data_IF_236794577366
#
_entry.id   IF_236794577366
#
_cell.length_a   1.000
_cell.length_b   1.000
_cell.length_c   1.000
_cell.angle_alpha   90.00
_cell.angle_beta   90.00
_cell.angle_gamma   90.00
#
_symmetry.space_group_name_H-M   'P 1'
#
loop_
_entity.id
_entity.type
_entity.pdbx_description
1 polymer ?
#
# COMPACT_ATOMS: atom_id res chain seq x y z
N UNK A 1 -20.86 -38.19 -7.50
CA UNK A 1 -19.80 -36.67 -7.82
C UNK A 1 -20.69 -35.56 -8.30
N UNK A 2 -20.96 -34.75 -7.11
CA UNK A 2 -21.94 -33.69 -7.36
C UNK A 2 -21.22 -32.55 -7.10
N UNK A 3 -20.34 -31.97 -8.07
CA UNK A 3 -19.89 -30.42 -7.23
C UNK A 3 -20.73 -29.57 -7.44
N UNK A 4 -20.90 -29.44 -5.88
CA UNK A 4 -22.02 -28.02 -5.43
C UNK A 4 -21.26 -26.81 -5.95
N UNK A 5 -21.14 -26.33 -7.00
CA UNK A 5 -20.73 -24.76 -6.84
C UNK A 5 -21.28 -23.94 -6.00
N UNK A 6 -20.78 -23.65 -4.80
CA UNK A 6 -20.93 -22.45 -3.75
C UNK A 6 -20.94 -21.52 -4.37
N UNK A 7 -22.47 -20.93 -5.30
CA UNK A 7 -22.16 -19.41 -5.62
C UNK A 7 -22.26 -18.32 -4.25
N UNK A 8 -21.33 -17.79 -4.08
CA UNK A 8 -21.51 -16.51 -3.17
C UNK A 8 -22.54 -15.83 -4.06
N UNK A 9 -23.72 -16.45 -2.99
CA UNK A 9 -25.14 -15.53 -2.50
C UNK A 9 -24.74 -14.06 -2.37
N UNK A 10 -24.51 -13.09 -2.83
CA UNK A 10 -24.33 -11.74 -2.07
C UNK A 10 -25.79 -11.34 -1.37
N UNK A 11 -25.36 -10.99 -0.41
CA UNK A 11 -26.52 -10.70 0.43
C UNK A 11 -27.18 -9.69 0.75
N UNK A 12 -28.12 -9.02 0.06
CA UNK A 12 -28.62 -8.01 0.16
C UNK A 12 -29.02 -7.90 2.46
N UNK A 13 -28.92 -6.18 2.76
CA UNK A 13 -28.80 -5.58 4.03
C UNK A 13 -29.19 -4.40 4.04
N UNK A 14 -29.91 -4.05 5.32
CA UNK A 14 -30.14 -2.80 4.99
C UNK A 14 -29.28 -2.24 6.46
N UNK A 15 -28.68 -0.83 6.34
CA UNK A 15 -27.95 0.06 7.31
C UNK A 15 -28.88 0.62 7.93
N UNK A 16 -28.64 0.21 9.29
CA UNK A 16 -29.25 1.04 10.42
C UNK A 16 -29.02 2.11 10.69
N UNK A 17 -29.42 3.33 10.53
CA UNK A 17 -28.47 4.93 10.86
C UNK A 17 -29.15 5.98 11.51
N UNK A 18 -27.81 6.01 13.07
CA UNK A 18 -28.37 7.48 13.39
C UNK A 18 -27.84 8.47 12.30
N UNK A 19 -28.46 9.48 12.59
CA UNK A 19 -28.37 10.47 11.64
C UNK A 19 -27.62 12.05 12.42
N UNK A 20 -26.62 12.57 11.91
CA UNK A 20 -26.20 13.98 12.41
C UNK A 20 -25.75 14.52 11.10
N UNK A 21 -25.95 15.83 11.34
CA UNK A 21 -25.80 17.34 10.49
C UNK A 21 -24.51 18.05 11.35
N UNK A 22 -23.50 18.20 9.92
CA UNK A 22 -22.34 18.34 10.49
C UNK A 22 -21.66 19.39 9.47
N UNK A 23 -20.91 20.11 9.50
CA UNK A 23 -20.17 21.53 8.57
C UNK A 23 -18.53 20.58 9.01
N UNK A 24 -17.86 20.90 7.52
CA UNK A 24 -16.30 20.61 7.74
C UNK A 24 -15.73 21.96 8.17
N UNK A 25 -14.30 21.79 8.83
CA UNK A 25 -13.22 22.68 8.72
C UNK A 25 -12.91 23.62 8.11
N UNK A 26 -13.45 22.94 6.44
CA UNK A 26 -12.65 23.23 5.00
C UNK A 26 -13.87 23.77 4.14
N UNK A 27 -15.05 23.84 4.61
CA UNK A 27 -16.18 23.98 4.05
C UNK A 27 -17.36 24.46 4.61
N UNK A 28 -18.46 25.56 4.21
CA UNK A 28 -19.62 25.93 5.70
C UNK A 28 -20.59 24.94 5.06
N UNK A 29 -20.72 24.02 3.86
CA UNK A 29 -21.71 23.12 3.75
C UNK A 29 -22.29 22.18 4.65
N UNK A 30 -23.00 21.82 4.85
CA UNK A 30 -23.77 21.17 5.90
C UNK A 30 -23.78 19.62 5.08
N UNK A 31 -23.62 18.47 5.90
CA UNK A 31 -23.62 17.39 5.54
C UNK A 31 -24.65 16.47 6.12
N UNK A 32 -25.80 15.74 5.50
CA UNK A 32 -26.03 14.71 6.30
C UNK A 32 -25.99 13.16 6.33
N UNK A 33 -25.42 12.92 7.48
CA UNK A 33 -24.30 11.49 7.75
C UNK A 33 -25.37 10.79 8.24
N UNK A 34 -25.41 9.49 7.91
CA UNK A 34 -25.75 7.99 7.91
C UNK A 34 -24.60 7.23 9.18
N UNK A 35 -24.71 7.57 10.24
CA UNK A 35 -23.73 6.75 11.25
C UNK A 35 -23.81 5.14 11.89
N UNK A 36 -23.44 4.51 10.67
CA UNK A 36 -24.00 2.86 10.75
C UNK A 36 -24.25 2.50 12.44
N UNK A 37 -25.19 1.83 12.97
CA UNK A 37 -25.36 1.15 13.99
C UNK A 37 -25.22 -0.12 14.11
N UNK A 38 -25.79 -0.96 12.80
CA UNK A 38 -25.74 -2.77 12.73
C UNK A 38 -24.84 -3.00 11.98
N UNK A 39 -23.48 -2.83 13.13
CA UNK A 39 -22.23 -3.41 12.32
C UNK A 39 -21.92 -4.65 12.31
N UNK A 40 -23.07 -5.54 12.49
CA UNK A 40 -23.16 -7.00 12.81
C UNK A 40 -23.42 -7.49 10.92
N UNK A 41 -24.27 -6.28 10.29
CA UNK A 41 -24.21 -7.33 8.63
C UNK A 41 -22.81 -7.10 8.38
N UNK A 42 -21.63 -6.73 8.54
CA UNK A 42 -20.10 -6.73 7.76
C UNK A 42 -19.40 -8.26 8.10
N UNK A 43 -20.08 -9.32 9.05
CA UNK A 43 -19.89 -10.19 8.86
C UNK A 43 -19.45 -11.25 8.08
N UNK A 44 -20.33 -10.71 6.45
CA UNK A 44 -20.20 -10.83 5.20
C UNK A 44 -19.21 -10.72 4.29
N UNK A 45 -18.38 -11.20 3.76
CA UNK A 45 -17.23 -10.09 3.11
C UNK A 45 -17.70 -9.63 1.71
N UNK A 46 -19.29 -10.05 1.41
CA UNK A 46 -19.94 -9.55 0.27
C UNK A 46 -21.25 -9.11 0.77
N UNK A 47 -21.49 -8.22 1.43
CA UNK A 47 -22.52 -7.62 1.65
C UNK A 47 -22.89 -6.78 0.84
N UNK A 48 -23.96 -6.55 -0.16
CA UNK A 48 -24.80 -5.50 -0.56
C UNK A 48 -25.32 -4.68 0.01
N UNK A 49 -25.96 -3.99 0.27
CA UNK A 49 -26.55 -2.69 0.79
C UNK A 49 -27.32 -1.92 0.12
N UNK A 50 -28.83 -2.32 0.03
CA UNK A 50 -29.70 -2.02 -0.90
C UNK A 50 -30.91 -0.73 -0.23
N UNK A 51 -30.83 -0.45 0.80
CA UNK A 51 -31.55 0.13 2.22
C UNK A 51 -30.97 0.56 3.10
N UNK A 52 -31.53 2.14 3.40
CA UNK A 52 -31.21 2.92 4.61
C UNK A 52 -32.24 3.04 5.70
N UNK A 53 -32.14 2.52 6.78
CA UNK A 53 -33.24 2.98 7.68
C UNK A 53 -33.08 3.74 9.01
N UNK A 54 -33.62 4.31 9.85
CA UNK A 54 -33.43 5.11 10.45
C UNK A 54 -33.89 6.10 11.04
N UNK A 55 -34.71 6.78 12.12
CA UNK A 55 -35.07 8.37 12.57
C UNK A 55 -34.47 9.61 11.98
N UNK A 56 -34.76 9.70 11.21
CA UNK A 56 -34.12 11.00 10.69
C UNK A 56 -34.23 12.72 11.44
N UNK A 57 -33.25 13.52 11.48
CA UNK A 57 -33.36 14.42 11.89
C UNK A 57 -34.68 15.54 10.80
N UNK A 58 -35.13 16.53 11.60
CA UNK A 58 -36.31 17.42 10.93
C UNK A 58 -37.13 16.93 9.74
N UNK A 59 -36.81 17.87 8.41
CA UNK A 59 -37.41 17.16 7.09
C UNK A 59 -36.44 16.34 6.30
N UNK A 60 -35.57 15.70 7.13
CA UNK A 60 -34.27 15.31 6.17
C UNK A 60 -35.38 13.43 5.34
N UNK A 61 -34.41 13.35 4.84
CA UNK A 61 -35.39 11.99 4.03
C UNK A 61 -33.96 10.78 3.63
N UNK A 62 -34.22 9.93 3.08
CA UNK A 62 -32.85 9.05 2.96
C UNK A 62 -31.98 9.66 1.02
N UNK A 63 -32.76 10.81 0.42
CA UNK A 63 -32.64 11.27 -0.40
C UNK A 63 -31.61 12.21 -0.25
N UNK A 64 -31.52 13.04 0.69
CA UNK A 64 -30.98 14.17 1.16
C UNK A 64 -29.41 13.69 1.95
N UNK A 65 -28.95 12.24 2.01
CA UNK A 65 -28.20 11.62 2.81
C UNK A 65 -27.31 12.03 2.33
N UNK A 66 -25.95 12.32 2.28
CA UNK A 66 -24.30 12.84 1.47
C UNK A 66 -23.51 12.01 2.31
N UNK A 67 -23.34 12.11 3.79
CA UNK A 67 -22.43 11.12 4.40
C UNK A 67 -22.63 9.86 4.62
N UNK A 68 -21.53 8.72 4.85
CA UNK A 68 -21.62 7.19 4.94
C UNK A 68 -20.50 7.46 6.34
N UNK A 69 -20.95 7.09 7.53
CA UNK A 69 -19.73 6.75 8.61
C UNK A 69 -19.72 5.54 9.07
N UNK A 70 -18.50 4.70 9.39
CA UNK A 70 -18.69 3.45 9.62
C UNK A 70 -17.51 3.39 10.45
N UNK A 71 -18.04 3.36 11.99
CA UNK A 71 -16.86 3.32 13.01
C UNK A 71 -16.88 2.21 13.75
N UNK A 72 -15.65 1.60 14.49
CA UNK A 72 -15.39 0.80 15.78
C UNK A 72 -16.00 -0.62 15.35
N UNK A 73 -15.64 -0.91 13.86
CA UNK A 73 -15.72 -2.68 13.34
C UNK A 73 -15.12 -3.54 12.91
N UNK A 74 -15.25 -4.33 13.75
CA UNK A 74 -13.86 -5.48 13.68
C UNK A 74 -14.00 -6.14 12.58
N UNK A 75 -15.95 -6.33 11.98
CA UNK A 75 -16.41 -6.97 11.39
C UNK A 75 -15.82 -6.48 9.73
N UNK A 76 -15.83 -5.37 9.54
CA UNK A 76 -15.86 -4.78 8.11
C UNK A 76 -14.34 -4.98 7.34
N UNK A 77 -14.24 -5.87 6.87
CA UNK A 77 -12.64 -6.58 6.03
C UNK A 77 -12.92 -5.96 4.96
N UNK A 78 -13.79 -6.04 4.00
CA UNK A 78 -13.94 -5.20 2.81
C UNK A 78 -15.31 -4.20 2.70
N UNK A 79 -15.04 -3.45 1.63
CA UNK A 79 -15.90 -2.37 1.51
C UNK A 79 -17.21 -2.83 0.98
N UNK A 80 -18.32 -2.47 1.85
CA UNK A 80 -19.60 -3.41 1.33
C UNK A 80 -20.32 -2.40 -0.06
N UNK A 81 -20.62 -3.60 -0.53
CA UNK A 81 -21.63 -2.93 -1.77
C UNK A 81 -22.16 -1.97 -2.14
N UNK A 82 -22.36 -1.14 -2.13
CA UNK A 82 -23.33 0.06 -1.82
C UNK A 82 -23.72 0.38 -3.80
N UNK A 83 -25.36 0.13 -3.24
CA UNK A 83 -26.09 0.39 -4.88
C UNK A 83 -25.91 1.63 -4.85
N UNK A 84 -25.86 1.99 -6.33
CA UNK A 84 -25.76 3.49 -6.74
C UNK A 84 -26.74 4.37 -6.79
N UNK A 85 -28.50 3.84 -6.74
CA UNK A 85 -29.58 4.24 -6.10
C UNK A 85 -29.89 4.99 -4.90
N UNK A 86 -28.86 4.68 -3.75
CA UNK A 86 -28.91 5.06 -2.90
C UNK A 86 -27.72 6.10 -2.50
N UNK A 87 -26.77 5.74 -2.83
CA UNK A 87 -25.39 6.38 -2.48
C UNK A 87 -24.67 7.23 -3.48
N UNK A 88 -25.38 8.02 -5.15
CA UNK A 88 -24.94 8.28 -5.74
C UNK A 88 -24.53 9.96 -5.29
N UNK A 89 -25.51 10.44 -4.20
CA UNK A 89 -25.03 11.64 -3.56
C UNK A 89 -24.02 11.89 -2.25
N UNK A 90 -23.58 10.91 -2.31
CA UNK A 90 -22.04 10.61 -1.50
C UNK A 90 -21.02 11.52 -1.75
N UNK A 91 -21.05 12.48 -0.72
CA UNK A 91 -20.31 13.99 -1.03
C UNK A 91 -18.69 13.17 0.37
N UNK A 92 -19.00 12.36 1.19
CA UNK A 92 -18.11 12.26 2.08
C UNK A 92 -18.07 10.28 2.69
N UNK A 93 -17.28 9.89 3.09
CA UNK A 93 -16.78 8.80 3.67
C UNK A 93 -16.33 8.51 4.38
N UNK A 94 -16.39 8.13 5.33
CA UNK A 94 -15.86 7.84 6.72
C UNK A 94 -15.65 6.39 7.33
N UNK A 95 -14.78 5.97 7.24
CA UNK A 95 -14.48 4.36 7.85
C UNK A 95 -13.05 4.06 8.81
N UNK A 96 -13.88 4.24 10.27
CA UNK A 96 -12.60 4.65 11.41
C UNK A 96 -12.74 3.36 12.46
N UNK A 97 -11.08 2.85 12.46
CA UNK A 97 -10.88 1.47 13.37
C UNK A 97 -11.98 0.76 13.11
N UNK A 98 -11.48 -0.32 11.63
CA UNK A 98 -11.81 -1.15 11.53
C UNK A 98 -10.72 -2.05 11.15
N UNK A 99 -11.37 -3.39 10.21
CA UNK A 99 -10.58 -4.36 9.88
C UNK A 99 -10.34 -4.53 8.09
N UNK A 100 -10.60 -2.94 7.58
CA UNK A 100 -10.76 -2.94 5.70
C UNK A 100 -9.43 -3.03 5.45
N UNK A 101 -8.73 -3.83 4.95
CA UNK A 101 -7.72 -4.36 4.53
C UNK A 101 -7.20 -3.75 2.63
N UNK A 102 -8.47 -3.60 1.95
CA UNK A 102 -8.20 -3.57 0.26
C UNK A 102 -9.57 -2.38 0.69
N UNK A 103 -9.21 -1.78 -0.94
CA UNK A 103 -9.82 -1.13 -1.38
C UNK A 103 -10.04 -0.70 -2.82
N UNK A 104 -10.52 -0.87 -3.81
CA UNK A 104 -10.34 -0.87 -5.10
C UNK A 104 -11.46 -0.15 -6.07
N UNK A 105 -11.54 0.03 -7.73
CA UNK A 105 -11.84 0.81 -8.23
C UNK A 105 -13.82 0.67 -7.97
N UNK A 106 -14.22 -0.41 -7.94
CA UNK A 106 -15.58 -0.64 -8.25
C UNK A 106 -16.27 -0.40 -6.56
N UNK A 107 -15.69 -0.32 -5.65
CA UNK A 107 -15.84 0.31 -4.14
C UNK A 107 -16.40 1.37 -4.24
N UNK A 108 -15.73 1.97 -4.78
CA UNK A 108 -16.21 4.16 -5.12
C UNK A 108 -16.58 4.53 -6.02
N UNK A 109 -16.81 3.69 -7.43
CA UNK A 109 -17.33 3.86 -8.79
C UNK A 109 -18.38 4.31 -8.93
N UNK A 110 -19.17 4.37 -8.12
CA UNK A 110 -20.49 5.20 -7.79
C UNK A 110 -20.78 6.58 -7.82
N UNK A 111 -19.49 6.67 -6.49
CA UNK A 111 -19.69 8.01 -5.80
C UNK A 111 -18.87 9.10 -6.36
N UNK A 112 -19.24 9.39 -7.74
CA UNK A 112 -18.78 10.58 -8.74
C UNK A 112 -19.05 11.89 -7.59
N UNK A 113 -19.66 12.01 -7.27
CA UNK A 113 -19.32 13.53 -6.21
C UNK A 113 -18.68 13.33 -4.82
N UNK A 114 -18.21 12.62 -4.52
CA UNK A 114 -17.17 12.51 -3.50
C UNK A 114 -15.99 13.23 -3.38
N UNK A 115 -15.78 13.82 -2.40
CA UNK A 115 -15.20 14.94 -1.63
C UNK A 115 -14.00 14.62 -0.77
N UNK A 116 -14.60 14.07 -0.29
CA UNK A 116 -14.05 13.84 1.01
C UNK A 116 -13.73 12.43 2.00
N UNK A 117 -13.07 11.96 1.51
CA UNK A 117 -12.46 10.07 2.11
C UNK A 117 -11.47 10.16 3.65
N UNK A 118 -12.36 9.54 4.56
CA UNK A 118 -10.95 8.75 5.39
C UNK A 118 -11.54 7.59 5.76
N UNK A 119 -10.13 6.94 5.66
CA UNK A 119 -10.08 5.31 6.20
C UNK A 119 -8.76 5.78 7.23
N UNK A 120 -9.69 5.70 8.40
CA UNK A 120 -8.51 5.62 9.12
C UNK A 120 -8.68 4.55 10.49
N UNK A 121 -7.26 3.88 10.62
CA UNK A 121 -6.96 3.15 11.27
C UNK A 121 -7.53 1.73 11.12
N UNK A 122 -7.61 1.69 9.67
CA UNK A 122 -8.69 0.72 9.00
C UNK A 122 -8.05 -1.13 8.53
N UNK A 123 -6.17 -0.86 9.15
CA UNK A 123 -5.18 -1.61 7.83
C UNK A 123 -5.23 -2.11 6.67
N UNK A 124 -5.34 -0.76 6.12
CA UNK A 124 -5.42 -1.16 4.65
C UNK A 124 -3.92 -1.15 4.39
N UNK A 125 -3.36 -1.76 3.27
CA UNK A 125 -2.35 -2.38 2.96
C UNK A 125 -1.33 -1.66 1.95
N UNK A 126 -2.79 -1.37 0.27
CA UNK A 126 -2.39 -1.39 -0.95
C UNK A 126 -3.11 -0.20 -1.39
N UNK A 127 -2.84 0.60 -1.90
CA UNK A 127 -3.35 1.24 -3.00
C UNK A 127 -2.51 1.45 -4.26
N UNK A 128 -4.07 0.83 -5.20
CA UNK A 128 -3.74 0.88 -6.63
C UNK A 128 -3.90 2.26 -7.20
N UNK A 129 -3.14 2.24 -8.57
CA UNK A 129 -3.40 3.58 -9.36
C UNK A 129 -5.12 3.47 -9.91
N UNK A 130 -6.14 2.60 -9.93
CA UNK A 130 -7.05 2.78 -10.22
C UNK A 130 -8.28 2.99 -9.54
N UNK A 131 -7.99 2.75 -8.31
CA UNK A 131 -9.07 3.10 -6.97
C UNK A 131 -9.62 4.47 -7.27
N UNK A 132 -9.30 5.31 -7.27
CA UNK A 132 -10.03 6.75 -7.73
C UNK A 132 -10.20 7.19 -9.23
N UNK A 133 -9.91 6.44 -10.22
CA UNK A 133 -10.45 6.57 -11.70
C UNK A 133 -11.87 7.53 -11.49
N UNK A 134 -12.88 7.33 -11.00
CA UNK A 134 -13.98 7.71 -10.43
C UNK A 134 -14.44 8.92 -9.98
N UNK A 135 -13.71 9.66 -8.64
CA UNK A 135 -13.98 10.36 -7.89
C UNK A 135 -13.01 11.46 -8.42
N UNK A 136 -12.71 12.05 -9.16
CA UNK A 136 -11.93 13.01 -9.51
C UNK A 136 -12.64 14.02 -8.76
N UNK A 137 -13.55 14.16 -7.99
CA UNK A 137 -13.77 15.68 -7.28
C UNK A 137 -12.93 15.79 -6.09
N UNK A 138 -12.65 14.20 -5.58
CA UNK A 138 -12.00 14.20 -3.95
C UNK A 138 -11.22 15.16 -4.13
N UNK A 139 -11.39 16.11 -2.62
CA UNK A 139 -10.75 17.39 -1.99
C UNK A 139 -9.95 16.98 -0.91
N UNK A 140 -10.29 15.90 0.09
CA UNK A 140 -9.36 15.47 1.32
C UNK A 140 -9.40 14.37 1.69
N UNK A 141 -8.18 13.18 1.36
CA UNK A 141 -7.77 12.06 1.70
C UNK A 141 -7.13 11.91 2.79
N UNK A 142 -7.61 11.23 3.70
CA UNK A 142 -6.93 10.42 4.67
C UNK A 142 -6.85 8.73 4.66
N UNK A 143 -6.02 8.36 4.73
CA UNK A 143 -5.29 6.84 5.02
C UNK A 143 -4.19 6.80 6.18
N UNK A 144 -4.49 7.72 7.11
CA UNK A 144 -3.44 8.19 8.69
C UNK A 144 -4.09 6.25 9.44
N UNK A 145 -2.85 6.14 9.97
CA UNK A 145 -2.97 5.11 10.98
C UNK A 145 -3.25 3.85 10.19
N UNK A 146 -3.01 3.21 8.44
CA UNK A 146 -3.26 2.08 8.31
C UNK A 146 -1.55 1.55 8.10
N UNK A 147 -1.65 0.00 7.68
CA UNK A 147 -0.77 -0.63 7.55
C UNK A 147 -0.34 -0.73 5.85
N UNK A 148 -0.03 1.01 5.18
CA UNK A 148 0.02 0.34 4.07
C UNK A 148 1.88 0.23 3.97
N UNK A 149 1.83 -0.84 3.03
CA UNK A 149 2.82 -1.06 2.55
C UNK A 149 3.17 -0.70 1.39
N UNK A 150 2.27 -0.48 0.46
CA UNK A 150 2.86 0.05 -0.83
C UNK A 150 1.44 0.87 -1.30
N UNK A 151 2.04 2.06 -1.81
CA UNK A 151 1.69 2.84 -2.81
C UNK A 151 1.80 3.12 -3.81
N UNK A 152 0.68 2.87 -5.12
CA UNK A 152 1.01 3.07 -6.41
C UNK A 152 1.24 4.56 -6.58
N UNK A 153 2.54 5.14 -7.27
CA UNK A 153 2.68 6.26 -7.55
C UNK A 153 1.90 7.24 -8.42
N UNK A 154 1.34 6.30 -8.81
CA UNK A 154 0.59 7.55 -9.81
C UNK A 154 -1.05 7.20 -9.38
N UNK A 155 -1.74 7.00 -8.37
CA UNK A 155 -2.95 6.84 -7.48
C UNK A 155 -3.54 8.06 -7.53
N UNK A 156 -2.69 9.63 -7.20
CA UNK A 156 -3.36 10.29 -6.91
C UNK A 156 -2.81 11.88 -8.10
N UNK A 157 -2.68 10.72 -9.45
CA UNK A 157 -2.34 11.87 -10.44
C UNK A 157 -3.08 12.96 -10.76
N UNK A 158 -4.34 11.74 -10.79
CA UNK A 158 -5.74 12.06 -11.62
C UNK A 158 -6.60 13.51 -10.91
N UNK A 159 -6.20 13.55 -9.31
CA UNK A 159 -7.17 14.14 -8.91
C UNK A 159 -6.73 15.37 -8.51
N UNK A 160 -6.97 16.43 -9.62
CA UNK A 160 -6.55 17.79 -9.89
C UNK A 160 -7.44 18.74 -8.54
N UNK A 161 -8.32 18.13 -7.81
CA UNK A 161 -9.30 19.23 -6.75
C UNK A 161 -8.20 18.65 -5.57
N UNK A 162 -7.25 17.84 -5.54
CA UNK A 162 -7.13 17.64 -4.15
C UNK A 162 -5.99 18.50 -3.87
N UNK A 163 -6.47 18.59 -1.87
CA UNK A 163 -5.99 20.47 -1.44
C UNK A 163 -4.91 19.56 -0.30
N UNK A 164 -5.44 18.34 0.42
CA UNK A 164 -4.93 17.57 1.51
C UNK A 164 -5.08 16.50 1.21
N UNK A 165 -3.80 15.40 1.89
CA UNK A 165 -3.90 14.51 1.68
C UNK A 165 -2.48 13.75 2.81
N UNK A 166 -3.42 12.85 3.57
CA UNK A 166 -2.70 12.60 5.01
C UNK A 166 -2.25 11.38 4.81
N UNK A 167 -0.75 10.77 4.73
CA UNK A 167 -0.91 9.26 5.21
C UNK A 167 -0.10 9.46 6.43
N UNK A 168 -0.34 9.89 7.47
CA UNK A 168 0.87 9.10 8.39
C UNK A 168 0.73 8.29 9.04
N UNK A 169 1.27 7.90 10.00
CA UNK A 169 0.96 6.30 10.39
C UNK A 169 1.84 5.30 9.06
N UNK A 170 1.53 5.71 7.86
CA UNK A 170 1.58 4.90 6.88
C UNK A 170 3.32 4.06 7.39
N UNK A 171 3.55 2.67 6.78
CA UNK A 171 4.97 2.18 6.96
C UNK A 171 5.88 2.47 6.39
N UNK A 172 5.38 3.21 4.87
CA UNK A 172 5.80 4.56 4.20
C UNK A 172 5.31 5.98 4.48
N UNK A 173 6.54 6.19 5.40
CA UNK A 173 6.05 7.55 6.27
C UNK A 173 6.17 8.85 5.49
N UNK A 174 5.31 9.61 5.05
CA UNK A 174 5.19 10.58 4.38
C UNK A 174 3.74 11.26 4.69
N UNK A 175 3.71 12.23 4.97
CA UNK A 175 2.36 13.51 5.18
C UNK A 175 3.06 14.41 4.53
N UNK A 176 1.32 15.18 3.78
CA UNK A 176 2.07 16.06 2.53
C UNK A 176 0.83 16.92 2.82
N UNK A 177 1.08 18.48 2.44
CA UNK A 177 0.19 19.65 2.84
C UNK A 177 -0.03 20.05 1.46
N UNK A 178 -0.75 19.61 0.51
CA UNK A 178 -0.50 20.05 -0.93
C UNK A 178 -1.20 21.39 -1.46
N UNK A 179 -0.56 22.27 -1.02
CA UNK A 179 -1.00 24.17 -1.60
C UNK A 179 -1.67 23.22 -2.99
N UNK A 180 -2.39 24.54 -3.29
CA UNK A 180 -3.65 24.12 -4.53
C UNK A 180 -3.28 24.52 -6.06
N UNK A 181 -1.80 24.15 -6.16
CA UNK A 181 -0.66 24.06 -6.95
C UNK A 181 -0.40 22.19 -7.40
N UNK A 182 -0.60 21.77 -8.82
CA UNK A 182 -0.29 20.73 -8.78
C UNK A 182 1.12 20.38 -8.54
N UNK A 183 1.95 21.48 -8.29
CA UNK A 183 3.43 21.14 -7.91
C UNK A 183 3.67 19.85 -6.18
N UNK A 184 2.53 20.12 -5.60
CA UNK A 184 2.38 19.12 -4.09
C UNK A 184 2.62 17.97 -4.66
N UNK A 185 1.59 17.27 -5.85
CA UNK A 185 1.44 16.03 -6.22
C UNK A 185 2.45 15.86 -6.92
N UNK A 186 3.08 16.58 -7.63
CA UNK A 186 4.49 16.38 -8.09
C UNK A 186 5.67 15.73 -7.18
N UNK A 187 5.46 16.70 -6.01
CA UNK A 187 6.46 16.39 -4.90
C UNK A 187 6.26 15.07 -4.17
N UNK A 188 4.81 14.72 -4.11
CA UNK A 188 4.23 13.47 -3.41
C UNK A 188 4.49 12.40 -4.57
N UNK A 189 4.70 12.34 -5.80
CA UNK A 189 5.11 11.07 -6.76
C UNK A 189 6.82 11.19 -6.44
N UNK A 190 7.41 12.29 -6.33
CA UNK A 190 8.75 12.03 -6.25
C UNK A 190 9.28 11.81 -4.68
N UNK A 191 8.60 11.74 -3.71
CA UNK A 191 8.74 11.40 -2.53
C UNK A 191 8.17 9.74 -2.67
N UNK A 192 7.20 9.83 -2.50
CA UNK A 192 7.15 8.13 -2.99
C UNK A 192 7.75 6.91 -3.85
N UNK A 193 8.13 8.00 -4.90
CA UNK A 193 9.53 7.15 -5.62
C UNK A 193 11.01 7.10 -4.79
N UNK A 194 10.71 7.96 -4.00
CA UNK A 194 12.36 8.30 -3.57
C UNK A 194 12.39 7.05 -1.91
N UNK A 195 11.15 6.93 -1.12
CA UNK A 195 10.99 5.79 -0.30
C UNK A 195 10.73 4.76 -0.58
N UNK A 196 11.81 3.47 0.24
CA UNK A 196 11.34 2.59 -0.65
C UNK A 196 10.24 1.55 -0.46
N UNK A 197 9.08 2.27 -0.93
CA UNK A 197 7.15 1.66 -1.12
C UNK A 197 7.76 1.15 -2.38
N UNK A 198 8.35 -0.31 -2.47
CA UNK A 198 8.55 -0.89 -3.44
C UNK A 198 7.38 -0.85 -4.83
N UNK A 199 7.80 -0.45 -5.85
CA UNK A 199 6.36 -0.39 -7.02
C UNK A 199 6.57 -1.38 -7.40
N UNK A 200 5.47 -2.12 -7.12
CA UNK A 200 4.35 -3.80 -7.70
C UNK A 200 4.18 -3.39 -9.36
N UNK A 201 4.45 -2.21 -9.77
CA UNK A 201 4.51 -2.06 -10.72
C UNK A 201 5.65 -2.07 -11.45
N UNK A 202 6.99 -1.96 -11.01
CA UNK A 202 8.38 -2.33 -11.96
C UNK A 202 9.03 -3.29 -12.13
N UNK A 203 7.60 -4.55 -11.30
CA UNK A 203 7.83 -6.04 -11.90
C UNK A 203 7.07 -6.67 -12.99
N UNK A 204 6.21 -5.34 -13.16
CA UNK A 204 5.30 -5.80 -14.61
C UNK A 204 5.41 -5.31 -15.61
N UNK A 205 6.83 -5.02 -16.12
CA UNK A 205 7.05 -4.99 -17.14
C UNK A 205 6.90 -5.90 -18.23
N UNK A 206 6.41 -7.60 -18.07
CA UNK A 206 5.46 -8.17 -19.06
C UNK A 206 4.85 -8.19 -18.51
N UNK A 207 3.87 -6.96 -19.62
CA UNK A 207 2.08 -7.20 -20.57
C UNK A 207 1.05 -7.96 -19.25
N UNK A 208 0.25 -7.21 -18.33
CA UNK A 208 -1.01 -7.19 -18.09
C UNK A 208 -1.81 -6.01 -18.83
N UNK A 209 -2.57 -5.89 -19.61
CA UNK A 209 -3.20 -4.91 -19.83
C UNK A 209 -4.54 -4.69 -18.69
N UNK A 210 -4.78 -4.19 -17.76
CA UNK A 210 -5.92 -3.51 -17.26
C UNK A 210 -7.34 -4.17 -17.66
N UNK A 211 -7.35 -4.85 -18.41
CA UNK A 211 -8.86 -5.43 -18.50
C UNK A 211 -8.67 -7.12 -18.53
N UNK A 212 -9.27 -7.35 -17.65
CA UNK A 212 -9.70 -9.26 -17.47
C UNK A 212 -10.80 -9.37 -15.87
N UNK A 213 -11.56 -9.15 -15.81
CA UNK A 213 -12.08 -9.74 -14.63
C UNK A 213 -12.70 -10.89 -15.19
N UNK A 214 -11.35 -11.70 -14.38
CA UNK A 214 -12.12 -13.60 -14.19
C UNK A 214 -10.43 -14.00 -13.07
N UNK A 215 -10.32 -14.05 -12.43
CA UNK A 215 -9.70 -14.99 -11.54
C UNK A 215 -8.95 -14.48 -10.14
N UNK A 216 -10.10 -14.26 -9.19
CA UNK A 216 -9.31 -14.04 -7.69
C UNK A 216 -8.88 -15.04 -7.12
N UNK A 217 -8.40 -16.44 -7.78
CA UNK A 217 -8.06 -17.58 -7.14
C UNK A 217 -6.67 -17.56 -7.42
N UNK A 218 -5.71 -16.93 -8.24
CA UNK A 218 -4.61 -17.11 -9.17
C UNK A 218 -3.25 -15.92 -8.58
N UNK A 219 -4.32 -14.98 -7.96
CA UNK A 219 -3.17 -14.26 -7.77
C UNK A 219 -2.96 -14.04 -5.97
N UNK A 220 -3.65 -14.92 -4.80
CA UNK A 220 -2.79 -15.74 -4.04
C UNK A 220 -1.70 -16.82 -3.91
N UNK A 221 -1.99 -17.33 -5.41
CA UNK A 221 -1.37 -18.18 -5.29
C UNK A 221 0.17 -18.10 -6.20
N UNK A 222 -0.40 -16.65 -6.55
CA UNK A 222 0.85 -15.84 -7.22
C UNK A 222 1.79 -14.63 -6.43
N UNK A 223 1.22 -14.41 -5.27
CA UNK A 223 1.56 -13.87 -3.86
C UNK A 223 2.49 -14.96 -3.17
N UNK A 224 2.35 -15.94 -2.81
CA UNK A 224 2.76 -17.35 -2.46
C UNK A 224 3.98 -17.19 -2.85
N UNK A 225 3.98 -17.41 -4.04
CA UNK A 225 4.87 -17.72 -5.25
C UNK A 225 6.24 -16.90 -5.01
N UNK A 226 5.67 -15.35 -5.22
CA UNK A 226 6.42 -13.86 -4.90
C UNK A 226 7.06 -14.15 -3.13
N UNK A 227 6.60 -14.31 -2.45
CA UNK A 227 7.40 -14.31 -0.94
C UNK A 227 8.32 -15.45 -1.28
N UNK A 228 8.24 -16.56 -1.79
CA UNK A 228 9.06 -17.63 -1.52
C UNK A 228 10.17 -17.27 -2.70
N UNK A 229 10.10 -16.54 -4.13
CA UNK A 229 10.92 -15.83 -4.66
C UNK A 229 11.45 -14.80 -3.94
N UNK A 230 11.26 -13.96 -2.97
CA UNK A 230 11.95 -13.04 -2.63
C UNK A 230 13.23 -13.24 -1.24
N UNK A 231 12.60 -14.39 -0.90
CA UNK A 231 13.51 -15.40 0.13
C UNK A 231 14.64 -16.21 -0.66
N UNK A 232 14.49 -16.53 -1.62
CA UNK A 232 15.22 -17.27 -2.47
C UNK A 232 16.28 -16.26 -3.22
N UNK A 233 15.73 -15.01 -3.34
CA UNK A 233 16.97 -14.14 -4.02
C UNK A 233 17.56 -13.32 -2.95
N UNK A 234 17.35 -13.20 -1.78
CA UNK A 234 17.88 -13.24 -0.83
C UNK A 234 19.16 -14.12 -0.05
N UNK A 235 18.67 -15.12 0.00
CA UNK A 235 19.52 -16.59 0.41
C UNK A 235 20.40 -16.60 -1.35
N UNK A 236 20.12 -16.55 -2.10
CA UNK A 236 21.06 -16.15 -3.15
C UNK A 236 22.27 -14.89 -3.20
N UNK A 237 21.70 -14.02 -2.85
CA UNK A 237 23.07 -12.76 -2.64
C UNK A 237 23.78 -12.92 -1.70
N UNK A 238 23.32 -13.56 -0.55
CA UNK A 238 24.04 -13.88 1.15
C UNK A 238 24.96 -14.70 0.34
N UNK A 239 25.05 -15.89 0.06
CA UNK A 239 25.67 -17.12 -0.94
C UNK A 239 26.65 -16.23 -1.59
N UNK A 240 26.40 -15.33 -2.71
CA UNK A 240 27.22 -14.76 -4.01
C UNK A 240 28.19 -13.67 -2.93
N UNK A 241 27.52 -13.04 -1.96
CA UNK A 241 28.84 -12.32 -0.74
C UNK A 241 29.88 -13.20 -0.33
N UNK A 242 29.40 -14.43 0.52
CA UNK A 242 30.21 -15.16 0.99
C UNK A 242 31.17 -15.99 0.16
N UNK A 243 31.09 -16.13 -0.59
CA UNK A 243 31.74 -16.70 -2.14
C UNK A 243 32.62 -15.66 -2.84
N UNK A 244 32.19 -14.42 -2.71
CA UNK A 244 33.00 -13.26 -2.96
C UNK A 244 34.10 -12.89 -1.47
N UNK A 245 33.60 -12.91 -0.74
CA UNK A 245 34.06 -12.24 0.52
C UNK A 245 35.18 -14.10 0.91
N UNK A 246 35.23 -15.10 0.75
CA UNK A 246 36.08 -16.59 0.76
C UNK A 246 37.11 -16.10 -0.57
N UNK A 247 36.94 -16.05 -1.72
CA UNK A 247 37.79 -15.26 -2.57
C UNK A 247 38.69 -14.53 -2.11
N UNK A 248 37.94 -13.25 -2.00
CA UNK A 248 38.83 -12.43 -1.24
C UNK A 248 40.14 -12.92 -0.30
N UNK A 249 39.42 -13.43 0.54
CA UNK A 249 40.76 -14.04 1.56
C UNK A 249 41.35 -15.00 1.14
N UNK A 250 41.33 -16.21 0.13
CA UNK A 250 42.02 -16.60 -0.12
C UNK A 250 42.87 -16.21 -1.17
N UNK A 251 42.70 -15.16 -1.97
CA UNK A 251 43.80 -14.05 -2.74
C UNK A 251 44.36 -13.18 -1.92
N UNK A 252 43.99 -12.82 -0.63
CA UNK A 252 45.01 -12.07 0.13
C UNK A 252 45.87 -13.48 0.87
N UNK A 253 45.50 -14.30 1.35
CA UNK A 253 46.49 -15.17 1.70
C UNK A 253 47.29 -15.87 0.58
N UNK A 254 46.99 -15.80 -0.21
CA UNK A 254 47.99 -16.18 -1.48
C UNK A 254 48.91 -15.43 -2.30
N UNK A 255 48.28 -13.66 -1.91
CA UNK A 255 49.27 -12.96 -2.19
C UNK A 255 50.46 -12.34 -0.83
N UNK A 256 49.96 -12.83 0.08
CA UNK A 256 50.65 -12.90 1.28
C UNK A 256 51.68 -13.68 1.58
N UNK A 257 51.33 -14.82 1.42
CA UNK A 257 52.77 -16.24 1.28
C UNK A 257 53.50 -16.25 0.08
N UNK A 258 53.28 -15.68 -1.09
CA UNK A 258 54.34 -14.67 -2.34
C UNK A 258 54.72 -13.54 -1.95
N UNK A 259 54.67 -12.81 -1.22
CA UNK A 259 55.42 -11.84 -0.54
C UNK A 259 56.22 -12.20 -0.12
N UNK A 260 56.05 -12.99 1.05
CA UNK A 260 57.12 -13.80 2.32
C UNK A 260 57.77 -14.72 1.57
N UNK A 261 57.22 -15.17 0.65
CA UNK A 261 58.09 -16.31 0.00
C UNK A 261 59.65 -15.46 -0.89
N UNK A 262 59.54 -14.63 -1.64
CA UNK A 262 60.05 -13.07 -1.85
C UNK A 262 61.03 -12.54 -1.32
N UNK A 263 60.58 -12.31 0.47
CA UNK A 263 61.40 -11.97 1.38
C UNK A 263 62.33 -12.68 1.70
N UNK A 264 61.69 -13.78 1.88
CA UNK A 264 62.38 -15.03 2.70
C UNK A 264 63.72 -15.31 1.89
N UNK A 265 63.64 -15.21 0.48
CA UNK A 265 64.84 -15.23 -0.76
C UNK A 265 65.44 -14.13 -0.80
N UNK A 266 65.21 -12.69 -0.37
CA UNK A 266 65.91 -11.62 -0.07
C UNK A 266 66.37 -11.72 0.70
N UNK A 267 66.27 -12.41 1.98
CA UNK A 267 66.94 -12.59 3.62
C UNK A 267 68.08 -13.35 3.39
N UNK A 268 67.99 -14.86 2.38
CA UNK A 268 69.24 -15.51 1.92
C UNK A 268 70.17 -15.36 1.09
N UNK A 269 69.82 -14.34 0.52
CA UNK A 269 70.81 -13.69 -0.83
C UNK A 269 71.49 -12.57 0.27
N UNK A 270 71.01 -12.13 1.17
CA UNK A 270 71.51 -11.10 1.83
C UNK A 270 72.63 -11.80 3.02
N UNK A 271 72.13 -13.26 3.54
CA UNK A 271 73.17 -13.38 4.17
C UNK A 271 74.12 -14.51 3.58
N UNK A 272 73.89 -14.55 2.54
CA UNK A 272 75.33 -14.82 1.30
C UNK A 272 75.90 -14.07 0.98
N UNK A 273 75.51 -12.94 0.60
CA UNK A 273 76.69 -11.40 0.51
C UNK A 273 77.19 -11.11 1.58
N UNK A 274 77.07 -11.23 2.97
CA UNK A 274 77.53 -10.92 4.22
C UNK A 274 78.61 -11.92 4.35
N UNK A 275 78.33 -13.08 3.92
CA UNK A 275 79.12 -14.13 3.81
C UNK A 275 80.10 -14.16 3.21
N UNK A 276 80.15 -13.55 1.98
CA UNK A 276 80.95 -13.70 1.08
C UNK A 276 81.63 -12.03 1.27
N UNK A 277 81.47 -11.21 1.41
CA UNK A 277 81.94 -9.94 2.30
C UNK A 277 83.08 -10.11 3.67
N UNK A 278 82.89 -11.21 4.14
CA UNK A 278 83.91 -11.51 5.47
C UNK A 278 85.06 -12.40 4.90
N UNK A 279 84.57 -13.22 4.12
CA UNK A 279 86.28 -13.94 2.84
C UNK A 279 87.09 -13.24 2.43
N UNK A 280 86.51 -12.00 2.06
CA UNK A 280 87.48 -11.32 1.09
C UNK A 280 88.10 -10.02 1.62
N UNK A 281 87.83 -9.41 3.57
CA UNK A 281 88.25 -8.77 4.54
C UNK A 281 89.12 -9.64 5.69
N UNK A 282 89.67 -11.06 4.82
CA UNK A 282 90.43 -11.83 5.50
C UNK A 282 91.30 -11.95 5.10
#
# INVERSE_FOLDING_TARGET
MILSIYSSQTKSSTLNCSFKITTFDFSSDTIYICEVENKEIFDNDEVKIDAIHGDHKDSHENDDINGLSIENSSKLKKFPKLTDEIFENLIYISIHDTNLKELNENDLKSMTKLKFLFITDSKLKILKCEIFQHNLDLEVISFADNDLIHIDPFVFTDLKKLKHLDLTGATCRTSFDLDKTNEGISELIKAIERFQCVSYCYLMTLKIDCDDDENESSAEELEEDFESLEEKLTTFVILVCIFGAVIFIIVTFLLGFMIFNKLKKKSKNIEEVERSTDIVNQ
#
